data_IF_814429567712
#
_entry.id   IF_814429567712
#
_cell.length_a   1.000
_cell.length_b   1.000
_cell.length_c   1.000
_cell.angle_alpha   90.00
_cell.angle_beta   90.00
_cell.angle_gamma   90.00
#
_symmetry.space_group_name_H-M   'P 1'
#
loop_
_entity.id
_entity.type
_entity.pdbx_description
1 polymer ?
#
# COMPACT_ATOMS: atom_id res chain seq x y z
N UNK A 1 -12.84 1.22 -10.47
CA UNK A 1 -13.80 2.59 -10.56
C UNK A 1 -13.09 3.20 -11.65
N UNK A 2 -13.76 4.60 -11.87
CA UNK A 2 -13.11 5.90 -12.03
C UNK A 2 -13.51 6.77 -11.27
N UNK A 3 -13.37 7.89 -10.46
CA UNK A 3 -13.52 9.17 -9.56
C UNK A 3 -12.43 10.42 -10.47
N UNK A 4 -13.54 11.29 -11.11
CA UNK A 4 -12.13 12.81 -11.77
C UNK A 4 -11.69 12.40 -12.75
N UNK A 5 -12.02 11.37 -13.72
CA UNK A 5 -11.01 10.33 -14.39
C UNK A 5 -9.86 9.91 -14.55
N UNK A 6 -9.68 9.38 -13.13
CA UNK A 6 -8.84 8.84 -12.48
C UNK A 6 -9.26 7.48 -11.48
N UNK A 7 -8.45 6.39 -12.27
CA UNK A 7 -8.57 5.30 -11.59
C UNK A 7 -8.75 5.31 -10.09
N UNK A 8 -10.14 4.42 -8.99
CA UNK A 8 -9.59 4.75 -7.75
C UNK A 8 -9.35 2.93 -7.61
N UNK A 9 -8.75 2.92 -6.44
CA UNK A 9 -8.19 1.86 -5.94
C UNK A 9 -9.45 1.80 -5.13
N UNK A 10 -10.34 0.92 -5.46
CA UNK A 10 -11.45 0.34 -4.31
C UNK A 10 -11.20 -0.61 -3.93
N UNK A 11 -10.96 -1.02 -2.73
CA UNK A 11 -10.41 -3.03 -2.59
C UNK A 11 -11.82 -3.35 -2.27
N UNK A 12 -11.72 -4.73 -2.52
CA UNK A 12 -13.16 -5.79 -3.00
C UNK A 12 -12.56 -7.18 -1.67
N UNK A 13 -13.79 -7.83 -1.39
CA UNK A 13 -13.74 -9.12 -0.86
C UNK A 13 -12.98 -9.99 -1.48
N UNK A 14 -11.90 -11.00 -0.94
CA UNK A 14 -11.84 -12.58 -1.93
C UNK A 14 -12.70 -13.82 -2.29
N UNK A 15 -13.43 -13.02 -1.21
CA UNK A 15 -14.23 -14.07 -0.47
C UNK A 15 -15.52 -14.28 -1.51
N UNK A 16 -16.27 -15.82 -1.98
CA UNK A 16 -17.31 -16.35 -2.57
C UNK A 16 -18.31 -15.12 -2.56
N UNK A 17 -19.07 -14.70 -3.44
CA UNK A 17 -20.21 -13.25 -3.69
C UNK A 17 -19.74 -12.13 -2.67
N UNK A 18 -18.25 -12.06 -2.69
CA UNK A 18 -17.94 -10.93 -1.60
C UNK A 18 -17.97 -9.02 -2.40
N UNK A 19 -18.41 -8.57 -2.00
CA UNK A 19 -18.40 -7.15 -2.76
C UNK A 19 -17.06 -5.75 -2.34
N UNK A 20 -17.44 -5.03 -2.04
CA UNK A 20 -16.39 -3.75 -1.60
C UNK A 20 -16.03 -4.36 -0.51
N UNK A 21 -14.75 -3.84 0.08
CA UNK A 21 -14.36 -4.71 1.27
C UNK A 21 -13.61 -3.23 2.04
N UNK A 22 -13.96 -3.59 2.99
CA UNK A 22 -13.68 -2.08 4.36
C UNK A 22 -12.19 -2.54 5.01
N UNK A 23 -11.42 -1.24 5.03
CA UNK A 23 -10.79 -1.27 5.78
C UNK A 23 -10.64 -1.56 7.38
N UNK A 24 -11.74 -1.40 7.96
CA UNK A 24 -11.93 -1.55 8.86
C UNK A 24 -12.86 -2.93 9.67
N UNK A 25 -13.12 -3.59 8.17
CA UNK A 25 -14.45 -4.91 8.80
C UNK A 25 -13.34 -6.18 8.17
N UNK A 26 -12.60 -6.93 9.62
CA UNK A 26 -12.34 -8.22 8.95
C UNK A 26 -12.54 -9.45 8.47
N UNK A 27 -14.07 -9.40 8.50
CA UNK A 27 -15.21 -9.67 7.97
C UNK A 27 -15.04 -9.98 6.61
N UNK A 28 -14.74 -8.66 6.13
CA UNK A 28 -14.37 -8.48 4.50
C UNK A 28 -12.98 -8.79 3.56
N UNK A 29 -12.04 -9.46 4.96
CA UNK A 29 -11.12 -9.68 4.44
C UNK A 29 -10.73 -11.31 3.88
N UNK A 30 -9.78 -11.78 2.81
CA UNK A 30 -9.17 -12.98 2.86
C UNK A 30 -7.92 -13.22 3.08
N UNK A 31 -7.46 -14.39 3.17
CA UNK A 31 -6.06 -14.60 2.96
C UNK A 31 -5.37 -13.98 1.80
N UNK A 32 -4.16 -14.18 1.62
CA UNK A 32 -3.04 -13.64 0.29
C UNK A 32 -3.57 -14.82 -0.79
N UNK A 33 -3.77 -16.13 -0.69
CA UNK A 33 -3.85 -17.21 -1.89
C UNK A 33 -5.30 -17.02 -2.42
N UNK A 34 -5.90 -16.81 -1.35
CA UNK A 34 -7.71 -16.19 -2.16
C UNK A 34 -7.41 -15.16 -2.37
N UNK A 35 -6.93 -13.63 -1.92
CA UNK A 35 -7.18 -12.55 -2.59
C UNK A 35 -6.39 -12.48 -4.12
N UNK A 36 -5.02 -13.57 -4.24
CA UNK A 36 -4.53 -13.70 -5.66
C UNK A 36 -5.31 -13.97 -6.72
N UNK A 37 -6.11 -15.84 -6.23
CA UNK A 37 -6.73 -15.86 -6.94
C UNK A 37 -7.63 -15.40 -7.50
N UNK A 38 -8.62 -14.74 -6.77
CA UNK A 38 -10.16 -13.81 -6.96
C UNK A 38 -9.82 -12.83 -7.95
N UNK A 39 -8.04 -12.30 -7.86
CA UNK A 39 -7.61 -11.26 -8.34
C UNK A 39 -7.36 -11.37 -9.61
N UNK A 40 -6.75 -12.95 -9.82
CA UNK A 40 -6.64 -13.65 -11.42
C UNK A 40 -8.12 -13.77 -12.15
N UNK A 41 -9.02 -14.28 -11.24
CA UNK A 41 -9.94 -14.57 -12.17
C UNK A 41 -11.00 -13.91 -12.30
N UNK A 42 -10.80 -12.33 -11.90
CA UNK A 42 -11.34 -10.81 -11.97
C UNK A 42 -11.00 -10.23 -13.02
N UNK A 43 -9.66 -10.43 -13.40
CA UNK A 43 -8.81 -9.58 -13.80
C UNK A 43 -8.89 -8.17 -13.16
N UNK A 44 -8.52 -7.80 -11.76
CA UNK A 44 -8.76 -7.12 -10.94
C UNK A 44 -7.21 -6.87 -10.89
N UNK A 45 -6.69 -4.90 -10.58
CA UNK A 45 -5.83 -4.27 -10.77
C UNK A 45 -4.10 -5.14 -9.76
N UNK A 46 -4.56 -5.77 -9.22
CA UNK A 46 -4.09 -6.31 -7.95
C UNK A 46 -4.32 -6.70 -6.81
N UNK A 47 -3.67 -7.20 -5.86
CA UNK A 47 -3.85 -7.12 -4.41
C UNK A 47 -3.92 -6.17 -3.41
N UNK A 48 -4.70 -6.33 -2.02
CA UNK A 48 -4.71 -4.92 -1.15
C UNK A 48 -4.07 -5.87 0.25
N UNK A 49 -3.08 -4.80 1.40
CA UNK A 49 -3.22 -5.73 2.06
C UNK A 49 -3.50 -4.51 3.13
N UNK A 50 -4.74 -5.02 4.29
CA UNK A 50 -4.66 -4.05 5.09
C UNK A 50 -3.78 -3.98 6.36
N UNK A 51 -3.78 -2.55 6.95
CA UNK A 51 -3.57 -2.96 8.23
C UNK A 51 -4.35 -2.84 9.35
N UNK A 52 -4.20 -3.21 10.12
CA UNK A 52 -4.84 -4.00 11.48
C UNK A 52 -4.04 -3.55 12.58
N UNK A 53 -5.12 -3.56 13.65
CA UNK A 53 -4.33 -3.07 15.20
C UNK A 53 -3.98 -4.31 15.71
N UNK A 54 -4.17 -6.03 15.07
CA UNK A 54 -3.95 -7.38 15.45
C UNK A 54 -2.80 -7.40 14.96
N UNK A 55 -1.87 -7.12 13.63
CA UNK A 55 -0.85 -6.94 13.06
C UNK A 55 0.26 -6.24 13.64
N UNK A 56 1.18 -6.82 13.24
CA UNK A 56 2.76 -5.46 14.02
C UNK A 56 2.84 -4.49 12.71
N UNK A 57 2.44 -4.64 11.57
CA UNK A 57 2.58 -3.60 10.74
C UNK A 57 2.31 -2.24 10.60
N UNK A 58 3.11 -1.08 9.85
CA UNK A 58 2.76 -0.13 9.79
C UNK A 58 3.17 0.24 7.91
N UNK A 59 1.97 1.06 6.97
CA UNK A 59 2.78 1.18 5.81
C UNK A 59 3.42 2.40 5.67
N UNK A 60 3.96 2.90 5.40
CA UNK A 60 4.44 4.70 5.12
C UNK A 60 4.19 4.73 3.68
N UNK A 61 3.21 5.56 3.19
CA UNK A 61 3.36 6.44 1.95
C UNK A 61 4.01 7.34 1.32
N UNK A 62 4.69 7.40 0.46
CA UNK A 62 5.53 8.47 0.12
C UNK A 62 4.84 9.07 -1.60
N UNK A 63 4.38 9.93 -1.55
CA UNK A 63 4.04 10.49 -2.78
C UNK A 63 4.57 11.32 -3.79
N UNK A 64 4.55 11.19 -4.36
CA UNK A 64 4.95 11.75 -6.07
C UNK A 64 6.47 12.35 -5.96
N UNK A 65 7.33 10.84 -5.34
CA UNK A 65 9.11 10.84 -4.79
C UNK A 65 9.57 9.68 -5.85
N UNK A 66 9.17 9.33 -6.80
CA UNK A 66 9.83 8.41 -7.96
C UNK A 66 9.61 9.23 -9.51
N UNK A 67 10.46 9.07 -10.11
CA UNK A 67 10.59 9.37 -11.66
C UNK A 67 10.75 8.09 -11.91
N UNK A 68 9.32 7.98 -12.83
CA UNK A 68 8.64 6.63 -13.09
C UNK A 68 9.47 5.93 -14.58
N UNK A 69 10.21 7.05 -15.14
CA UNK A 69 11.23 6.76 -16.14
C UNK A 69 12.14 5.95 -15.67
N UNK A 70 12.97 6.85 -15.12
CA UNK A 70 14.27 6.60 -14.15
C UNK A 70 14.34 5.45 -13.01
N UNK A 71 13.23 5.61 -12.21
CA UNK A 71 13.19 5.15 -11.28
C UNK A 71 13.91 5.67 -9.89
N UNK A 72 14.61 6.83 -10.40
CA UNK A 72 15.28 8.17 -9.09
C UNK A 72 14.47 8.20 -7.91
N UNK A 73 14.72 8.34 -6.67
CA UNK A 73 14.63 8.96 -5.58
C UNK A 73 14.16 9.87 -6.01
N UNK A 74 13.55 11.44 -5.28
CA UNK A 74 13.99 12.82 -4.62
C UNK A 74 14.90 12.22 -3.04
N UNK A 75 15.47 13.09 -3.09
CA UNK A 75 16.88 13.20 -2.09
C UNK A 75 16.03 12.67 -0.69
N UNK A 76 15.06 13.32 -0.18
CA UNK A 76 14.13 12.94 1.24
C UNK A 76 13.44 11.76 0.79
N UNK A 77 12.63 11.25 0.21
CA UNK A 77 12.42 9.80 -0.18
C UNK A 77 13.58 8.91 0.12
N UNK A 78 14.60 8.71 -0.66
CA UNK A 78 15.25 8.41 -0.43
C UNK A 78 16.32 8.21 0.90
N UNK A 79 16.17 9.35 1.94
CA UNK A 79 16.53 9.30 3.00
C UNK A 79 15.62 8.47 4.05
N UNK A 80 14.62 8.88 4.05
CA UNK A 80 13.28 8.07 4.56
C UNK A 80 13.65 6.29 4.23
N UNK A 81 13.44 6.27 3.11
CA UNK A 81 13.79 4.98 2.42
C UNK A 81 14.91 4.41 3.80
N UNK A 82 15.93 5.00 3.40
CA UNK A 82 17.44 4.51 3.68
C UNK A 82 17.37 4.21 5.52
N UNK A 83 16.57 5.21 6.07
CA UNK A 83 16.70 5.22 7.46
C UNK A 83 15.40 4.14 7.93
N UNK A 84 14.27 3.68 7.12
CA UNK A 84 13.51 2.74 7.61
C UNK A 84 14.41 1.56 7.48
N UNK A 85 14.99 1.49 6.29
CA UNK A 85 15.63 0.19 6.01
C UNK A 85 14.41 -1.50 5.78
N UNK A 86 13.52 -1.16 5.11
CA UNK A 86 12.70 -2.23 5.37
C UNK A 86 12.03 -2.38 3.83
N UNK A 87 11.12 -3.38 3.98
CA UNK A 87 10.52 -3.29 2.39
C UNK A 87 9.67 -2.39 2.07
N UNK A 88 10.49 -2.12 0.57
CA UNK A 88 10.12 -0.84 0.08
C UNK A 88 9.85 -1.47 -1.77
N UNK A 89 8.35 -0.86 -2.35
CA UNK A 89 8.10 -1.10 -3.29
C UNK A 89 7.83 0.34 -4.29
N UNK A 90 7.81 0.50 -5.48
CA UNK A 90 7.21 1.23 -6.36
C UNK A 90 5.59 1.33 -6.18
N UNK A 91 4.66 2.33 -5.81
CA UNK A 91 3.51 2.25 -5.76
C UNK A 91 2.61 1.82 -7.09
N UNK A 92 1.64 1.39 -7.49
CA UNK A 92 1.31 1.52 -8.75
C UNK A 92 1.03 2.40 -9.83
N UNK A 93 1.40 3.72 -9.55
CA UNK A 93 1.22 5.00 -10.31
C UNK A 93 2.86 4.86 -10.54
N UNK A 94 3.94 3.70 -10.31
CA UNK A 94 5.37 4.12 -10.60
C UNK A 94 6.04 5.73 -9.48
N UNK A 95 4.81 6.16 -9.46
CA UNK A 95 5.67 7.80 -8.92
C UNK A 95 6.06 7.99 -7.40
N UNK A 96 5.21 7.33 -7.05
CA UNK A 96 5.15 6.57 -5.28
C UNK A 96 6.13 5.94 -4.93
N UNK A 97 6.65 5.33 -3.61
CA UNK A 97 6.64 3.86 -2.51
C UNK A 97 6.07 3.79 -1.51
N UNK A 98 5.66 2.60 -1.52
CA UNK A 98 5.72 1.83 -0.36
C UNK A 98 6.30 1.61 0.73
N UNK A 99 6.39 2.09 1.76
CA UNK A 99 7.71 1.13 2.93
C UNK A 99 7.00 0.59 3.68
N UNK A 100 6.75 -0.72 3.81
CA UNK A 100 6.33 -1.58 4.95
C UNK A 100 7.23 -1.65 6.05
N UNK A 101 6.77 -1.71 7.29
CA UNK A 101 7.98 -1.65 8.41
C UNK A 101 7.24 -2.45 9.59
N UNK A 102 7.94 -2.62 10.88
CA UNK A 102 7.60 -3.75 11.63
C UNK A 102 6.90 -2.65 12.50
N UNK A 103 5.81 -2.15 13.42
CA UNK A 103 5.93 -0.80 14.24
C UNK A 103 4.61 -0.53 14.46
N UNK A 104 4.24 0.78 14.88
CA UNK A 104 2.81 1.51 15.30
C UNK A 104 3.53 3.19 15.07
N UNK A 105 1.98 3.84 14.81
CA UNK A 105 2.51 5.23 13.82
C UNK A 105 2.29 5.68 15.85
N UNK A 106 3.25 7.10 15.64
CA UNK A 106 2.96 7.46 17.20
C UNK A 106 1.79 8.72 16.98
N UNK A 107 1.62 8.66 18.11
CA UNK A 107 0.45 9.72 18.40
C UNK A 107 0.17 10.42 17.34
N UNK A 108 -0.42 11.42 16.69
CA UNK A 108 -0.30 12.92 16.14
C UNK A 108 0.57 12.88 14.98
N UNK A 109 1.82 11.57 14.52
CA UNK A 109 2.58 11.02 13.34
C UNK A 109 2.13 11.03 12.37
N UNK A 110 0.81 10.41 11.82
CA UNK A 110 0.46 9.93 10.66
C UNK A 110 0.54 10.72 9.50
N UNK A 111 0.15 12.11 9.43
CA UNK A 111 0.85 12.87 7.98
C UNK A 111 1.98 14.17 8.52
N UNK A 112 2.84 14.16 7.42
CA UNK A 112 4.05 15.55 7.81
C UNK A 112 4.38 15.52 6.33
N UNK A 113 3.40 16.79 5.73
CA UNK A 113 3.66 16.96 4.09
C UNK A 113 3.30 15.45 3.36
N UNK A 114 4.08 15.19 2.37
CA UNK A 114 4.08 13.86 1.90
C UNK A 114 4.00 12.76 2.10
N UNK A 115 4.49 12.83 3.35
CA UNK A 115 4.89 11.41 3.65
C UNK A 115 3.06 10.96 4.77
N UNK A 116 2.95 9.81 4.54
CA UNK A 116 1.63 9.16 5.25
C UNK A 116 2.05 8.13 6.28
N UNK A 117 1.56 7.66 7.23
CA UNK A 117 1.46 6.29 7.88
C UNK A 117 0.66 6.13 8.15
N UNK A 118 -0.07 4.75 8.43
CA UNK A 118 -0.51 4.21 8.66
C UNK A 118 -0.58 2.47 9.11
N UNK A 119 -1.06 2.18 10.36
CA UNK A 119 -1.13 0.58 11.35
C UNK A 119 -2.30 0.58 11.38
N UNK A 120 -3.11 0.97 10.97
CA UNK A 120 -4.77 0.52 11.09
C UNK A 120 -5.80 1.37 10.03
N UNK A 121 -6.67 1.17 9.83
CA UNK A 121 -7.87 1.77 9.20
C UNK A 121 -7.56 2.00 7.35
N UNK A 122 -6.89 1.68 6.95
CA UNK A 122 -6.08 1.53 6.04
C UNK A 122 -5.98 0.43 5.17
N UNK A 123 -5.65 0.18 3.51
CA UNK A 123 -5.10 -0.57 3.13
C UNK A 123 -4.09 0.00 1.99
N UNK A 124 -3.36 -0.89 1.64
CA UNK A 124 -1.62 -0.76 0.74
C UNK A 124 -2.66 -1.65 -1.19
N UNK A 125 -2.46 -0.86 -1.80
CA UNK A 125 -2.33 -2.12 -2.84
C UNK A 125 -0.83 -2.18 -2.93
N UNK A 126 -0.65 -3.43 -3.32
CA UNK A 126 0.76 -4.38 -3.33
C UNK A 126 1.38 -4.45 -4.58
N UNK A 127 2.17 -4.12 -5.31
CA UNK A 127 3.10 -4.32 -5.98
C UNK A 127 3.91 -5.39 -6.41
N UNK A 128 5.08 -5.76 -5.38
CA UNK A 128 6.01 -6.62 -5.44
C UNK A 128 7.12 -6.26 -6.52
N UNK A 129 7.09 -4.64 -6.53
CA UNK A 129 8.10 -3.70 -7.41
C UNK A 129 8.96 -3.90 -6.11
N UNK A 130 9.81 -4.57 -6.07
CA UNK A 130 10.30 -4.15 -4.73
C UNK A 130 12.00 -3.56 -5.04
N UNK A 131 11.75 -2.43 -4.00
CA UNK A 131 13.36 -1.32 -4.95
C UNK A 131 14.53 -1.58 -3.69
N UNK A 132 15.50 -2.18 -4.33
CA UNK A 132 16.48 -2.25 -3.80
C UNK A 132 17.59 -1.52 -4.04
N UNK A 133 18.35 -0.69 -2.73
CA UNK A 133 19.27 -0.21 -2.28
C UNK A 133 20.37 -0.82 -3.28
N UNK A 134 21.21 -0.34 -3.91
CA UNK A 134 22.48 -0.72 -4.89
C UNK A 134 23.39 -0.49 -3.73
#
# INVERSE_FOLDING_TARGET
>A
EEREGKPTKVPYSPKPHGGRASASDPGTWGAFEEAREHAREHNMSGVGFVFSEDDPYCGVDLDKCRDPGTGELSESAAEIVAALGSYSEASPSGTGVHVIVRGRVPAGGNRKGAVEMYDGGRFFTVTGEALYSA
#
